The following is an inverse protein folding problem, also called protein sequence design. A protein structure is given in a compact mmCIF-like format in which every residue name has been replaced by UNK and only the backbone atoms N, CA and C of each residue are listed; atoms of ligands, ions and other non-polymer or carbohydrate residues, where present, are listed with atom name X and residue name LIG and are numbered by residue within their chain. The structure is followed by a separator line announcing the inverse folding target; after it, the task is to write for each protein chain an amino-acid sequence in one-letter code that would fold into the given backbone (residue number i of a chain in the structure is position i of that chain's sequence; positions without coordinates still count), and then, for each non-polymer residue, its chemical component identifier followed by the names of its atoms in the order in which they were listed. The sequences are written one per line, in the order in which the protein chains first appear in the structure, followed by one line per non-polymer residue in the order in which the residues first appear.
data_IF_278399029529
#
_entry.id   IF_278399029529
#
_cell.length_a   1.000
_cell.length_b   1.000
_cell.length_c   1.000
_cell.angle_alpha   90.00
_cell.angle_beta   90.00
_cell.angle_gamma   90.00
#
_symmetry.space_group_name_H-M   'P 1'
#
loop_
_entity.id
_entity.type
_entity.pdbx_description
1 polymer ?
#
# COMPACT_ATOMS: atom_id res chain seq x y z
N UNK A 1 -32.69 4.15 24.98
CA UNK A 1 -31.18 4.07 24.73
C UNK A 1 -30.55 2.39 24.27
N UNK A 2 -30.76 1.86 23.21
CA UNK A 2 -30.50 0.36 22.65
C UNK A 2 -28.81 0.37 23.34
N UNK A 3 -28.14 -0.35 23.92
CA UNK A 3 -26.89 -0.65 24.26
C UNK A 3 -25.92 -0.12 23.71
N UNK A 4 -25.85 0.17 22.17
CA UNK A 4 -25.32 0.65 20.99
C UNK A 4 -25.38 1.71 20.71
N UNK A 5 -26.29 2.47 20.97
CA UNK A 5 -26.21 3.91 20.86
C UNK A 5 -25.15 4.67 21.04
N UNK A 6 -24.36 5.66 19.61
CA UNK A 6 -23.67 6.13 20.05
C UNK A 6 -23.86 7.94 19.89
N UNK A 7 -23.83 8.74 20.90
CA UNK A 7 -24.33 10.28 20.93
C UNK A 7 -23.31 10.74 19.95
N UNK A 8 -23.87 11.65 18.99
CA UNK A 8 -23.24 12.59 17.83
C UNK A 8 -22.28 13.35 18.86
N UNK A 9 -21.12 13.46 18.06
CA UNK A 9 -20.09 14.31 18.30
C UNK A 9 -19.82 15.48 17.48
N UNK A 10 -19.59 16.85 18.30
CA UNK A 10 -19.92 17.74 17.14
C UNK A 10 -18.30 17.79 16.21
N UNK A 11 -17.41 17.33 16.81
CA UNK A 11 -16.40 17.27 15.65
C UNK A 11 -15.56 16.01 14.66
N UNK A 12 -16.44 14.41 15.14
CA UNK A 12 -15.96 13.44 14.50
C UNK A 12 -17.33 12.20 14.17
N UNK A 13 -16.79 12.28 12.92
CA UNK A 13 -17.71 10.92 12.49
C UNK A 13 -18.01 10.01 13.08
N UNK A 14 -18.62 9.85 13.73
CA UNK A 14 -18.66 8.19 14.64
C UNK A 14 -19.03 6.96 13.84
N UNK A 15 -18.43 5.71 14.58
CA UNK A 15 -19.57 4.74 13.53
C UNK A 15 -19.30 3.79 14.80
N UNK A 16 -19.88 2.46 15.17
CA UNK A 16 -19.75 1.54 16.03
C UNK A 16 -19.99 -0.08 15.27
N UNK A 17 -19.04 -1.17 15.59
CA UNK A 17 -19.07 -2.36 15.18
C UNK A 17 -18.76 -3.46 16.03
N UNK A 18 -19.51 -4.33 16.69
CA UNK A 18 -18.73 -5.51 17.16
C UNK A 18 -17.79 -6.27 15.99
N UNK A 19 -16.40 -6.47 16.66
CA UNK A 19 -15.21 -7.05 16.18
C UNK A 19 -15.30 -8.36 17.33
N UNK A 20 -14.45 -9.42 17.11
CA UNK A 20 -13.86 -10.42 17.61
C UNK A 20 -12.59 -10.01 18.02
N UNK A 21 -11.74 -10.05 19.54
CA UNK A 21 -10.63 -10.70 19.67
C UNK A 21 -9.81 -11.60 19.28
N UNK A 22 -8.47 -12.21 19.60
CA UNK A 22 -7.90 -13.00 19.12
C UNK A 22 -8.18 -14.32 20.26
N UNK A 23 -9.07 -14.13 20.78
CA UNK A 23 -9.64 -15.38 22.12
C UNK A 23 -11.23 -15.44 21.02
N UNK A 24 -11.80 -14.74 20.06
CA UNK A 24 -13.16 -14.99 20.11
C UNK A 24 -14.42 -14.43 20.59
N UNK A 25 -13.57 -13.07 21.55
CA UNK A 25 -14.42 -12.59 22.78
C UNK A 25 -14.99 -11.27 21.57
N UNK A 26 -16.88 -11.48 21.68
CA UNK A 26 -17.21 -10.00 20.39
C UNK A 26 -16.77 -8.59 22.02
N UNK A 27 -16.24 -7.99 20.78
CA UNK A 27 -15.87 -6.30 21.52
C UNK A 27 -16.62 -5.62 20.26
N UNK A 28 -17.19 -4.45 21.41
CA UNK A 28 -17.68 -3.15 20.92
C UNK A 28 -16.95 -2.15 20.19
N UNK A 29 -16.55 -1.98 19.05
CA UNK A 29 -15.62 -1.15 18.45
C UNK A 29 -16.11 0.07 18.56
N UNK A 30 -16.00 1.24 18.55
CA UNK A 30 -16.28 2.66 18.47
C UNK A 30 -15.00 3.20 17.53
N UNK A 31 -15.26 3.98 16.57
CA UNK A 31 -14.21 4.63 15.83
C UNK A 31 -14.70 6.06 15.97
N UNK A 32 -13.97 6.93 16.10
CA UNK A 32 -14.49 8.53 15.62
C UNK A 32 -13.15 8.56 14.62
N UNK A 33 -13.88 9.90 13.64
CA UNK A 33 -12.81 10.06 12.36
C UNK A 33 -13.22 11.56 12.29
N UNK A 34 -11.98 12.41 11.79
CA UNK A 34 -11.74 13.56 11.40
C UNK A 34 -10.90 13.21 10.01
N UNK A 35 -11.32 14.12 9.19
CA UNK A 35 -10.16 14.40 7.91
C UNK A 35 -10.08 16.11 7.69
N UNK A 36 -8.99 16.62 7.48
CA UNK A 36 -8.78 17.73 7.04
C UNK A 36 -8.30 18.07 5.13
N UNK A 37 -8.82 18.47 4.59
CA UNK A 37 -8.35 18.68 3.19
C UNK A 37 -7.13 20.32 3.44
N UNK A 38 -6.04 19.94 2.56
CA UNK A 38 -5.20 21.05 2.28
C UNK A 38 -5.53 21.52 0.80
N UNK A 39 -5.76 23.12 1.03
CA UNK A 39 -6.15 23.42 -0.70
C UNK A 39 -5.14 24.58 -1.08
N UNK A 40 -3.56 24.16 -0.75
CA UNK A 40 -2.39 24.53 -0.91
C UNK A 40 -1.76 25.67 -0.09
N UNK A 41 -2.77 26.53 0.95
CA UNK A 41 -2.66 27.40 2.07
C UNK A 41 -3.19 26.94 3.40
N UNK A 42 -4.20 26.54 3.35
CA UNK A 42 -4.55 26.22 4.81
C UNK A 42 -5.23 24.70 4.73
N UNK A 43 -5.23 24.46 6.22
CA UNK A 43 -6.10 22.64 6.23
C UNK A 43 -7.22 22.85 7.19
N UNK A 44 -8.07 22.76 6.17
CA UNK A 44 -9.44 22.79 6.08
C UNK A 44 -10.07 21.09 6.48
N UNK A 45 -11.27 21.57 7.71
CA UNK A 45 -11.60 20.21 8.35
C UNK A 45 -12.73 19.69 7.22
N UNK A 46 -12.87 18.37 7.23
CA UNK A 46 -14.54 17.99 6.38
C UNK A 46 -15.45 17.66 7.71
N UNK A 47 -16.65 18.16 7.23
CA UNK A 47 -17.42 17.83 8.00
C UNK A 47 -18.59 16.63 8.29
N UNK A 48 -18.50 15.89 7.49
CA UNK A 48 -18.64 14.72 7.20
C UNK A 48 -17.44 13.82 6.37
N UNK A 49 -17.16 12.36 7.45
CA UNK A 49 -15.75 11.87 7.03
C UNK A 49 -16.39 10.11 6.85
N UNK A 50 -16.30 9.02 6.15
CA UNK A 50 -16.73 8.14 5.88
C UNK A 50 -16.15 7.03 6.60
N UNK A 51 -16.79 6.87 7.34
CA UNK A 51 -15.91 5.40 8.17
C UNK A 51 -16.29 4.25 7.67
N UNK A 52 -14.85 3.60 6.78
CA UNK A 52 -15.21 2.09 5.85
C UNK A 52 -15.12 1.23 7.00
N UNK A 53 -16.31 0.03 7.14
CA UNK A 53 -16.39 -1.46 7.68
C UNK A 53 -15.94 -2.09 6.65
N UNK A 54 -15.24 -1.99 5.61
CA UNK A 54 -14.33 -3.09 4.42
C UNK A 54 -13.30 -2.09 4.13
N UNK A 55 -12.78 -2.88 3.42
CA UNK A 55 -11.20 -2.45 2.67
C UNK A 55 -11.46 -1.81 1.39
N UNK A 56 -11.10 -0.80 1.02
CA UNK A 56 -10.74 0.11 0.05
C UNK A 56 -9.94 0.19 -1.09
N UNK A 57 -9.99 -0.42 -2.40
CA UNK A 57 -9.23 -0.99 -3.24
C UNK A 57 -9.06 0.34 -4.76
N UNK A 58 -8.27 0.44 -5.71
CA UNK A 58 -8.13 1.23 -6.27
C UNK A 58 -8.60 0.60 -7.92
N UNK A 59 -8.78 -0.57 -7.60
CA UNK A 59 -9.74 -1.38 -8.89
C UNK A 59 -10.50 -2.66 -8.15
N UNK A 60 -10.38 -3.41 -8.79
CA UNK A 60 -10.13 -5.15 -8.06
C UNK A 60 -9.81 -5.33 -7.14
N UNK A 61 -10.30 -5.83 -6.01
CA UNK A 61 -9.85 -6.64 -4.99
C UNK A 61 -9.19 -7.70 -5.42
N UNK A 62 -7.83 -7.68 -4.77
CA UNK A 62 -6.86 -9.07 -4.65
C UNK A 62 -6.37 -8.78 -6.04
N UNK A 63 -6.29 -7.90 -6.71
CA UNK A 63 -5.94 -7.79 -8.57
C UNK A 63 -5.36 -5.86 -8.26
N UNK A 64 -5.61 -5.17 -7.51
CA UNK A 64 -4.95 -3.75 -7.14
C UNK A 64 -4.93 -3.68 -6.26
N UNK A 65 -4.24 -2.42 -5.79
CA UNK A 65 -3.71 -1.70 -4.47
C UNK A 65 -4.61 -1.34 -3.49
N UNK A 66 -4.55 -2.10 -2.40
CA UNK A 66 -5.40 -1.46 -1.34
C UNK A 66 -5.07 0.01 -1.00
N UNK A 67 -5.68 1.11 -0.95
CA UNK A 67 -6.22 2.66 -0.91
C UNK A 67 -6.24 2.11 0.91
N UNK A 68 -7.30 1.99 1.19
CA UNK A 68 -7.72 2.06 3.11
C UNK A 68 -8.07 0.57 3.40
N UNK A 69 -7.60 0.02 4.64
CA UNK A 69 -8.63 -1.15 5.40
C UNK A 69 -9.97 -1.11 6.21
N UNK A 70 -10.21 -1.61 6.51
CA UNK A 70 -11.29 -1.57 7.53
C UNK A 70 -10.78 -0.80 8.92
N UNK A 71 -11.75 0.33 9.60
CA UNK A 71 -11.08 1.08 10.68
C UNK A 71 -11.56 0.62 11.51
N UNK A 72 -12.44 -0.43 12.25
CA UNK A 72 -12.59 -0.82 13.04
C UNK A 72 -11.45 -2.35 13.56
N UNK A 73 -9.96 -2.00 13.44
CA UNK A 73 -9.11 -3.10 13.99
C UNK A 73 -9.90 -2.74 16.26
N UNK A 74 -9.46 -4.10 16.75
CA UNK A 74 -9.86 -4.03 18.11
C UNK A 74 -9.28 -3.76 19.04
N UNK A 75 -7.56 -3.86 18.48
CA UNK A 75 -6.66 -3.46 19.08
C UNK A 75 -5.54 -3.01 17.90
N UNK A 76 -4.54 -1.79 18.56
CA UNK A 76 -3.31 -1.50 18.08
C UNK A 76 -2.72 -1.06 18.94
N UNK A 77 -1.39 -1.35 19.35
CA UNK A 77 -0.12 -1.17 19.66
C UNK A 77 0.31 0.23 19.20
N UNK A 78 0.46 0.73 18.36
CA UNK A 78 0.76 1.87 17.82
C UNK A 78 0.32 2.45 16.54
N UNK A 79 0.28 3.39 16.19
CA UNK A 79 -0.15 4.43 15.24
C UNK A 79 0.24 3.79 13.70
N UNK A 80 -0.78 3.60 13.08
CA UNK A 80 -0.40 3.13 11.66
C UNK A 80 -0.31 4.64 10.53
N UNK A 81 0.03 4.33 9.60
CA UNK A 81 1.11 5.58 9.00
C UNK A 81 0.42 5.65 7.34
N UNK A 82 -1.10 6.06 6.91
CA UNK A 82 -1.04 5.10 5.48
C UNK A 82 -0.83 6.17 4.41
N UNK A 83 0.29 5.94 3.80
CA UNK A 83 0.86 7.42 2.38
C UNK A 83 -0.12 6.85 1.11
N UNK A 84 -1.02 7.58 0.76
CA UNK A 84 -1.20 7.51 -0.69
C UNK A 84 -1.22 8.55 -1.32
N UNK A 85 -0.50 8.40 -2.66
CA UNK A 85 -0.19 9.60 -3.43
C UNK A 85 0.84 9.02 -4.70
N UNK A 86 1.83 9.94 -5.09
CA UNK A 86 2.21 9.77 -6.35
C UNK A 86 3.70 10.22 -6.10
N UNK A 87 4.65 9.88 -6.96
CA UNK A 87 5.93 10.33 -6.78
C UNK A 87 5.92 11.40 -8.24
N UNK A 88 5.97 12.72 -7.46
CA UNK A 88 6.38 13.82 -8.49
C UNK A 88 7.67 14.57 -8.59
N UNK A 89 8.37 14.71 -9.42
CA UNK A 89 9.41 15.31 -9.82
C UNK A 89 9.77 16.59 -9.76
N UNK A 90 10.51 17.26 -9.01
CA UNK A 90 10.72 18.85 -8.71
C UNK A 90 10.43 19.87 -9.81
N UNK A 91 9.48 21.11 -10.01
CA UNK A 91 9.27 21.91 -10.91
C UNK A 91 8.36 21.35 -12.56
N UNK A 92 8.01 19.61 -12.46
CA UNK A 92 7.60 19.29 -12.96
C UNK A 92 9.07 18.78 -14.66
N UNK A 93 10.31 18.85 -14.19
CA UNK A 93 11.57 17.88 -15.05
C UNK A 93 11.21 16.94 -14.91
N UNK A 94 11.10 16.28 -16.24
CA UNK A 94 11.32 14.87 -16.60
C UNK A 94 11.92 14.35 -15.73
N UNK A 95 12.02 13.32 -14.63
CA UNK A 95 13.61 12.49 -14.82
C UNK A 95 13.39 10.46 -14.86
N UNK A 96 14.27 9.88 -14.57
CA UNK A 96 14.44 8.47 -14.78
C UNK A 96 14.14 8.20 -13.81
N UNK A 97 14.78 8.68 -12.59
CA UNK A 97 14.37 7.98 -11.16
C UNK A 97 14.19 9.30 -10.17
N UNK A 98 13.57 9.07 -9.07
CA UNK A 98 13.34 9.56 -7.97
C UNK A 98 13.10 9.23 -6.65
N UNK A 99 13.55 9.51 -5.51
CA UNK A 99 13.31 9.40 -4.19
C UNK A 99 12.17 9.81 -3.15
N UNK A 100 11.48 8.93 -2.85
CA UNK A 100 10.31 9.71 -2.13
C UNK A 100 10.80 8.86 -0.65
N UNK A 101 10.65 9.95 0.03
CA UNK A 101 10.90 9.09 1.59
C UNK A 101 9.46 9.89 2.70
N UNK A 102 9.05 9.24 3.43
CA UNK A 102 7.74 9.28 4.65
C UNK A 102 9.57 9.02 6.24
N UNK A 103 8.97 10.45 6.33
CA UNK A 103 9.83 11.10 7.39
C UNK A 103 9.02 11.14 8.80
N UNK A 104 8.87 10.77 9.95
CA UNK A 104 8.15 11.14 11.26
C UNK A 104 9.61 11.09 12.29
N UNK A 105 9.50 12.39 12.47
CA UNK A 105 10.77 12.23 13.59
C UNK A 105 10.62 11.16 14.84
N UNK A 106 11.93 10.39 15.27
CA UNK A 106 11.89 9.20 15.85
C UNK A 106 11.18 8.28 15.81
N UNK A 107 10.28 7.89 14.31
CA UNK A 107 9.47 7.11 14.58
C UNK A 107 9.34 6.22 13.19
N UNK A 108 9.31 6.85 12.21
CA UNK A 108 9.32 6.55 10.31
C UNK A 108 10.22 7.41 9.89
N UNK A 109 11.43 6.53 9.38
CA UNK A 109 12.23 6.76 7.66
C UNK A 109 12.24 5.44 6.85
N UNK A 110 11.29 5.65 6.18
CA UNK A 110 11.14 4.92 4.51
C UNK A 110 11.42 5.65 3.46
N UNK A 111 12.15 5.39 2.85
CA UNK A 111 12.83 6.06 1.48
C UNK A 111 12.67 5.03 0.41
N UNK A 112 12.00 5.69 -0.67
CA UNK A 112 11.97 4.57 -1.74
C UNK A 112 12.31 4.97 -3.03
N UNK A 113 12.96 4.15 -3.89
CA UNK A 113 13.49 4.61 -4.97
C UNK A 113 12.47 4.21 -6.15
N UNK A 114 11.83 4.57 -6.67
CA UNK A 114 10.71 5.04 -8.59
C UNK A 114 11.87 4.85 -9.34
N UNK A 115 11.93 4.61 -10.21
CA UNK A 115 12.55 4.30 -11.76
C UNK A 115 10.92 4.84 -12.81
N UNK A 116 11.10 5.32 -13.74
CA UNK A 116 10.29 5.34 -14.96
C UNK A 116 10.23 3.80 -15.45
N UNK A 117 9.12 3.74 -16.05
CA UNK A 117 8.64 2.38 -17.00
C UNK A 117 10.07 2.11 -17.79
N UNK A 118 10.21 0.88 -17.13
CA UNK A 118 10.86 -0.18 -18.16
C UNK A 118 10.45 -1.44 -19.13
N UNK A 119 10.94 -2.22 -19.70
CA UNK A 119 10.50 -2.61 -20.48
C UNK A 119 11.37 -4.26 -20.28
N UNK A 120 10.39 -5.00 -20.52
CA UNK A 120 11.92 -7.24 -20.61
C UNK A 120 12.55 -6.59 -22.18
N UNK A 121 13.52 -7.18 -22.24
CA UNK A 121 14.14 -7.26 -23.50
C UNK A 121 15.10 -8.41 -23.79
N UNK A 122 14.70 -9.61 -24.93
CA UNK A 122 15.02 -10.63 -24.98
C UNK A 122 15.92 -10.00 -26.26
N UNK A 123 17.28 -11.01 -25.88
CA UNK A 123 18.16 -10.68 -26.55
C UNK A 123 19.80 -11.78 -26.34
N UNK A 124 19.83 -12.08 -27.68
CA UNK A 124 20.58 -13.69 -27.66
C UNK A 124 19.89 -14.81 -26.58
N UNK A 125 19.01 -15.13 -26.51
CA UNK A 125 18.08 -15.90 -25.74
C UNK A 125 18.66 -15.51 -24.40
N UNK A 126 18.67 -14.52 -23.33
CA UNK A 126 18.71 -13.73 -22.39
C UNK A 126 17.92 -12.57 -21.94
N UNK A 127 17.22 -12.60 -21.15
CA UNK A 127 16.09 -11.40 -20.69
C UNK A 127 16.87 -10.64 -20.03
N UNK A 128 16.96 -8.93 -20.74
CA UNK A 128 17.47 -7.78 -19.76
C UNK A 128 16.40 -7.11 -19.83
N UNK A 129 16.73 -5.63 -18.98
CA UNK A 129 16.04 -4.35 -18.80
C UNK A 129 16.21 -3.44 -19.24
N UNK A 130 15.34 -2.69 -19.73
CA UNK A 130 15.27 -1.67 -20.51
C UNK A 130 16.11 -0.41 -19.75
N UNK A 131 16.34 0.64 -20.44
CA UNK A 131 16.90 2.06 -19.17
C UNK A 131 15.47 2.53 -19.04
N UNK A 132 15.21 3.17 -18.03
CA UNK A 132 14.03 3.79 -17.58
C UNK A 132 13.88 4.79 -18.30
N UNK A 133 12.23 5.03 -19.10
CA UNK A 133 11.66 6.06 -19.93
C UNK A 133 11.69 7.23 -18.08
N UNK A 134 11.69 8.54 -19.06
CA UNK A 134 11.61 9.26 -18.14
C UNK A 134 10.09 9.90 -17.91
N UNK A 135 9.51 9.96 -16.56
CA UNK A 135 8.61 10.53 -15.84
C UNK A 135 8.71 11.55 -15.28
N UNK A 136 7.44 12.31 -14.95
CA UNK A 136 7.12 13.96 -14.03
C UNK A 136 6.24 13.05 -13.11
N UNK A 137 5.65 11.76 -13.37
CA UNK A 137 4.50 11.59 -12.18
C UNK A 137 4.60 10.17 -12.19
N UNK A 138 4.86 9.13 -11.13
CA UNK A 138 4.45 7.51 -10.41
C UNK A 138 3.70 7.60 -9.63
N UNK A 139 3.07 6.56 -9.61
CA UNK A 139 2.47 5.59 -9.04
C UNK A 139 3.19 5.08 -8.10
N UNK A 140 3.31 5.34 -6.52
CA UNK A 140 4.25 4.42 -5.42
C UNK A 140 3.41 3.15 -4.65
N UNK A 141 2.13 2.81 -5.20
CA UNK A 141 1.51 1.64 -4.57
C UNK A 141 2.63 0.17 -5.06
N UNK A 142 1.95 -1.12 -4.06
CA UNK A 142 2.46 -2.01 -4.21
C UNK A 142 2.34 -2.50 -5.59
N UNK A 143 1.15 -2.56 -6.65
CA UNK A 143 0.83 -2.71 -8.12
C UNK A 143 2.57 -2.33 -8.77
N UNK A 144 3.18 -1.29 -8.44
CA UNK A 144 4.43 -1.45 -8.96
C UNK A 144 5.94 -1.63 -8.55
N UNK A 145 5.50 -2.58 -7.25
CA UNK A 145 7.10 -3.68 -6.04
C UNK A 145 6.88 -4.45 -7.27
N UNK A 146 8.12 -5.22 -6.96
CA UNK A 146 8.65 -7.10 -6.84
C UNK A 146 7.06 -7.77 -6.61
N UNK A 147 6.85 -8.86 -7.20
CA UNK A 147 5.53 -9.05 -6.72
C UNK A 147 5.25 -10.46 -8.14
N UNK A 148 4.08 -11.17 -8.06
CA UNK A 148 3.64 -11.95 -8.59
C UNK A 148 3.42 -13.52 -7.86
N UNK A 149 4.39 -13.61 -6.67
CA UNK A 149 3.48 -14.59 -5.80
C UNK A 149 3.11 -14.72 -4.51
N UNK A 150 2.86 -14.57 -3.27
CA UNK A 150 2.26 -14.38 -1.79
C UNK A 150 2.66 -13.35 -1.35
N UNK A 151 4.48 -12.89 -1.59
CA UNK A 151 4.86 -11.67 -0.76
C UNK A 151 3.89 -10.22 -1.36
N UNK A 152 3.80 -10.21 -2.98
CA UNK A 152 2.88 -9.27 -3.18
C UNK A 152 2.08 -9.73 -4.58
N UNK A 153 1.15 -10.25 -4.39
CA UNK A 153 0.22 -10.92 -5.78
C UNK A 153 0.02 -9.79 -6.74
N UNK A 154 -0.43 -8.68 -6.48
CA UNK A 154 -0.59 -7.01 -7.67
C UNK A 154 0.71 -7.04 -8.12
N UNK A 155 1.70 -6.96 -7.75
CA UNK A 155 3.64 -6.54 -8.22
C UNK A 155 3.81 -7.83 -9.78
N UNK A 156 4.96 -7.21 -9.72
CA UNK A 156 5.34 -7.78 -11.03
C UNK A 156 6.78 -8.03 -11.08
N UNK A 157 7.16 -9.09 -11.98
CA UNK A 157 8.46 -8.95 -11.75
C UNK A 157 9.06 -10.32 -11.50
N UNK A 158 8.14 -10.96 -10.85
CA UNK A 158 7.89 -13.02 -10.50
C UNK A 158 7.42 -13.44 -11.24
N UNK A 159 8.14 -14.19 -12.01
CA UNK A 159 7.01 -15.48 -12.97
C UNK A 159 7.85 -16.67 -13.40
N UNK A 160 7.47 -17.74 -13.60
CA UNK A 160 7.25 -19.23 -13.88
C UNK A 160 8.07 -19.21 -15.07
N UNK A 161 7.77 -18.19 -16.04
CA UNK A 161 8.66 -18.63 -17.36
C UNK A 161 8.86 -17.24 -18.23
N UNK A 162 10.10 -17.50 -18.88
CA UNK A 162 10.21 -16.23 -19.73
C UNK A 162 9.52 -15.40 -20.68
N UNK A 163 8.46 -16.07 -21.36
CA UNK A 163 7.20 -15.30 -21.45
C UNK A 163 6.22 -14.60 -20.68
N UNK A 164 6.14 -15.82 -19.78
CA UNK A 164 5.26 -14.58 -19.02
C UNK A 164 6.02 -13.36 -18.27
N UNK A 165 6.89 -13.33 -18.08
CA UNK A 165 8.01 -12.80 -17.36
C UNK A 165 8.20 -11.48 -18.91
N UNK A 166 7.96 -11.45 -19.89
CA UNK A 166 8.19 -10.71 -21.28
C UNK A 166 6.66 -9.89 -21.07
N UNK A 167 5.51 -10.90 -20.85
CA UNK A 167 4.25 -9.96 -20.64
C UNK A 167 3.64 -9.24 -19.79
N UNK A 168 4.92 -8.92 -18.67
CA UNK A 168 4.85 -8.38 -17.29
C UNK A 168 5.19 -7.08 -17.35
N UNK A 169 4.66 -5.89 -16.56
CA UNK A 169 5.31 -4.96 -16.59
C UNK A 169 6.98 -5.19 -15.34
N UNK A 170 7.82 -3.89 -15.86
CA UNK A 170 9.32 -4.12 -14.90
C UNK A 170 8.79 -3.66 -14.17
N UNK A 171 9.10 -4.46 -12.68
CA UNK A 171 8.66 -3.46 -11.16
C UNK A 171 9.81 -2.21 -11.04
N UNK A 172 9.69 -1.00 -10.09
CA UNK A 172 9.77 0.50 -10.34
C UNK A 172 9.93 0.62 -9.20
N UNK A 173 9.55 0.04 -8.49
CA UNK A 173 9.71 0.61 -6.76
C UNK A 173 10.76 -0.19 -5.73
N UNK A 174 11.98 -0.11 -5.02
CA UNK A 174 12.96 -0.27 -4.69
C UNK A 174 13.23 -0.08 -3.63
N UNK A 175 13.58 0.04 -2.67
CA UNK A 175 14.77 0.35 -1.25
C UNK A 175 15.76 1.00 -1.95
N UNK A 176 16.04 2.35 -1.60
CA UNK A 176 17.16 2.91 -2.47
C UNK A 176 18.93 2.38 -2.56
N UNK A 177 19.52 1.21 -1.86
CA UNK A 177 20.10 0.29 -2.35
C UNK A 177 19.95 -1.24 -2.71
N UNK A 178 18.95 -1.68 -2.99
CA UNK A 178 18.26 -2.75 -3.59
C UNK A 178 18.96 -2.41 -4.91
N UNK A 179 19.80 -3.53 -5.59
CA UNK A 179 20.59 -3.88 -6.62
C UNK A 179 19.52 -5.06 -7.28
N UNK A 180 18.85 -4.11 -7.86
CA UNK A 180 17.44 -5.29 -8.66
C UNK A 180 17.89 -5.28 -10.25
N UNK A 181 18.26 -6.90 -10.37
CA UNK A 181 18.45 -7.47 -11.39
C UNK A 181 17.14 -8.47 -11.64
N UNK A 182 17.38 -8.32 -12.98
CA UNK A 182 16.39 -9.87 -13.74
C UNK A 182 16.12 -11.21 -13.36
N UNK A 183 17.34 -11.66 -12.36
CA UNK A 183 18.33 -12.77 -11.41
C UNK A 183 18.07 -12.32 -10.15
N UNK A 184 17.76 -11.08 -9.90
CA UNK A 184 18.24 -10.92 -8.11
C UNK A 184 17.51 -12.19 -7.30
N UNK A 185 17.69 -12.49 -6.66
CA UNK A 185 17.05 -13.31 -5.34
C UNK A 185 16.68 -12.63 -4.48
N UNK A 186 15.77 -13.14 -3.55
CA UNK A 186 15.48 -12.30 -2.64
C UNK A 186 15.21 -10.31 -2.06
N UNK A 187 14.74 -9.64 -3.08
CA UNK A 187 14.39 -8.41 -3.40
C UNK A 187 13.20 -8.07 -2.60
N UNK A 188 13.27 -7.32 -1.57
CA UNK A 188 12.18 -6.63 -0.92
C UNK A 188 10.79 -6.35 -1.34
N UNK A 189 9.82 -6.53 -0.79
CA UNK A 189 8.43 -5.40 -1.57
C UNK A 189 8.47 -4.49 -0.77
N UNK A 190 8.86 -3.48 -2.04
CA UNK A 190 9.19 -2.18 -1.79
C UNK A 190 7.62 -0.97 -1.78
N UNK A 191 6.96 -0.75 -1.32
CA UNK A 191 6.03 0.08 -1.68
C UNK A 191 5.22 1.25 -0.54
N UNK A 192 4.22 2.39 -0.78
CA UNK A 192 3.75 3.28 0.19
C UNK A 192 2.27 2.83 -0.05
N UNK A 193 1.54 3.15 1.05
CA UNK A 193 0.20 2.58 1.33
C UNK A 193 -0.61 1.10 2.32
N UNK A 194 -1.74 0.99 2.29
CA UNK A 194 -1.89 0.37 2.57
C UNK A 194 -1.30 -1.44 2.27
N UNK A 195 -1.03 -2.26 3.39
CA UNK A 195 -0.52 -3.35 3.18
C UNK A 195 -1.68 -4.23 3.27
N UNK A 196 -1.68 -5.02 1.53
CA UNK A 196 -3.23 -5.73 2.03
C UNK A 196 -3.10 -7.33 3.05
N UNK A 197 -4.70 -7.73 2.90
CA UNK A 197 -4.55 -8.69 4.13
C UNK A 197 -4.16 -10.35 3.40
N UNK A 198 -3.92 -10.42 2.00
CA UNK A 198 -3.64 -11.13 1.44
C UNK A 198 -2.54 -11.25 1.07
N UNK A 199 -1.54 -10.51 1.90
CA UNK A 199 0.35 -10.33 1.44
C UNK A 199 0.89 -11.69 2.82
N UNK A 200 1.63 -11.94 1.98
CA UNK A 200 2.59 -12.97 3.21
C UNK A 200 2.63 -12.44 4.33
N UNK A 201 2.74 -11.25 4.64
CA UNK A 201 2.99 -10.54 5.65
C UNK A 201 2.21 -10.23 6.77
N UNK A 202 0.89 -10.25 6.26
CA UNK A 202 0.04 -10.28 7.03
C UNK A 202 -0.93 -11.45 7.36
N UNK A 203 -1.02 -12.25 5.86
CA UNK A 203 -1.35 -14.05 5.95
C UNK A 203 -0.75 -14.65 7.22
N UNK A 204 0.43 -14.61 7.40
CA UNK A 204 0.83 -15.57 8.10
C UNK A 204 0.45 -14.86 9.75
N UNK A 205 -0.44 -14.12 10.12
CA UNK A 205 -0.63 -13.48 11.56
C UNK A 205 -2.39 -14.05 11.61
N UNK A 206 -2.95 -14.41 10.09
CA UNK A 206 -4.73 -15.07 10.12
C UNK A 206 -4.49 -15.79 11.23
N UNK A 207 -5.59 -15.54 12.52
CA UNK A 207 -6.04 -16.22 13.02
C UNK A 207 -6.23 -17.97 12.66
N UNK A 208 -6.12 -19.03 13.36
CA UNK A 208 -6.59 -20.17 13.66
C UNK A 208 -8.05 -20.77 13.92
N UNK A 209 -8.77 -19.51 13.54
CA UNK A 209 -10.71 -19.35 14.19
C UNK A 209 -11.32 -20.51 13.24
N UNK A 210 -10.76 -21.04 11.91
CA UNK A 210 -11.48 -21.72 10.89
C UNK A 210 -10.76 -22.78 11.15
N UNK A 211 -9.42 -23.16 11.65
CA UNK A 211 -8.63 -24.20 12.00
C UNK A 211 -9.27 -24.93 12.96
N UNK A 212 -10.03 -25.86 12.50
CA UNK A 212 -10.56 -27.15 13.11
C UNK A 212 -9.45 -28.32 13.75
#
# INVERSE_FOLDING_TARGET
MQLWDIEPHPELSLKGRLQNDEHGRALWVVVGKREWQFDGINWNPLQECEIFTEPQYMGEPGASAQRIDHEFAYFKSNTDVILCGKARSYAKNPVTSHECRLLIDGHIDKTLRVYGPRQWVEHGGSITISRPSSFIESDIDYSYAIGGDERNRMGCGVATSNQQLLEQPVPRIFYPNEDWTATSKQIKVAGFGSVPPFFESRQRLAGTFDDE
#
